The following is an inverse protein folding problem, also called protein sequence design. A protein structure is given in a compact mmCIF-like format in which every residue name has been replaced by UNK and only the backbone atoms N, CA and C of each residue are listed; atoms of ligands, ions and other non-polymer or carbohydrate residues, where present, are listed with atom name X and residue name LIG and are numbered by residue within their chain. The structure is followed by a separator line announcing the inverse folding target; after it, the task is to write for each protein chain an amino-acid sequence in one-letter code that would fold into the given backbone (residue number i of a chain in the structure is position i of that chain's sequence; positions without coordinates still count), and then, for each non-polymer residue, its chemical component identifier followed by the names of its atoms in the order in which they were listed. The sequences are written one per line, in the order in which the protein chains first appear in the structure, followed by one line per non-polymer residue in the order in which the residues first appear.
data_IF_989739259103
#
_entry.id   IF_989739259103
#
_cell.length_a   1.000
_cell.length_b   1.000
_cell.length_c   1.000
_cell.angle_alpha   90.00
_cell.angle_beta   90.00
_cell.angle_gamma   90.00
#
_symmetry.space_group_name_H-M   'P 1'
#
loop_
_entity.id
_entity.type
_entity.pdbx_description
1 polymer ?
#
# COMPACT_ATOMS: atom_id res chain seq x y z
N UNK A 1 -33.71 -22.67 28.71
CA UNK A 1 -32.12 -22.28 28.76
C UNK A 1 -32.19 -22.27 27.39
N UNK A 2 -32.20 -21.30 26.90
CA UNK A 2 -32.07 -20.93 25.56
C UNK A 2 -30.12 -21.49 25.70
N UNK A 3 -29.96 -22.53 24.84
CA UNK A 3 -28.91 -22.63 23.92
C UNK A 3 -28.09 -21.57 23.34
N UNK A 4 -27.30 -20.79 23.65
CA UNK A 4 -26.86 -19.56 22.82
C UNK A 4 -25.90 -20.56 21.17
N UNK A 5 -26.71 -20.45 20.85
CA UNK A 5 -25.77 -21.04 19.28
C UNK A 5 -24.21 -20.12 19.46
N UNK A 6 -23.50 -20.60 19.30
CA UNK A 6 -22.13 -19.92 19.08
C UNK A 6 -21.72 -19.87 17.78
N UNK A 7 -22.42 -18.91 17.29
CA UNK A 7 -22.38 -17.70 15.64
C UNK A 7 -20.94 -18.14 15.01
N UNK A 8 -20.43 -18.57 13.99
CA UNK A 8 -19.26 -18.62 13.99
C UNK A 8 -18.98 -17.24 13.28
N UNK A 9 -17.62 -16.26 13.57
CA UNK A 9 -17.31 -15.15 13.48
C UNK A 9 -16.85 -15.11 11.99
N UNK A 10 -17.60 -14.07 10.93
CA UNK A 10 -17.05 -14.00 9.62
C UNK A 10 -15.68 -13.24 9.79
N UNK A 11 -14.46 -13.88 9.75
CA UNK A 11 -13.04 -13.44 9.46
C UNK A 11 -13.15 -12.40 8.38
N UNK A 12 -13.91 -12.82 7.32
CA UNK A 12 -13.39 -11.88 6.10
C UNK A 12 -14.65 -10.23 6.17
N UNK A 13 -15.19 -10.39 7.23
CA UNK A 13 -16.11 -8.42 7.69
C UNK A 13 -14.58 -7.56 7.88
N UNK A 14 -13.91 -7.98 8.95
CA UNK A 14 -12.76 -7.15 8.99
C UNK A 14 -11.30 -6.50 7.78
N UNK A 15 -11.34 -7.64 7.03
CA UNK A 15 -10.54 -7.54 5.74
C UNK A 15 -11.25 -6.77 5.02
N UNK A 16 -12.67 -6.90 4.36
CA UNK A 16 -12.92 -5.76 3.89
C UNK A 16 -13.18 -4.57 4.16
N UNK A 17 -12.78 -3.88 5.24
CA UNK A 17 -13.22 -2.61 5.63
C UNK A 17 -14.67 -2.28 6.14
N UNK A 18 -15.67 -2.87 6.06
CA UNK A 18 -16.70 -2.41 5.97
C UNK A 18 -17.72 -1.27 6.48
N UNK A 19 -16.82 -0.73 7.86
CA UNK A 19 -16.73 0.34 8.46
C UNK A 19 -16.33 1.37 8.22
N UNK A 20 -16.05 1.35 6.90
CA UNK A 20 -15.81 2.72 5.77
C UNK A 20 -17.01 2.82 5.07
N UNK A 21 -17.94 2.10 4.97
CA UNK A 21 -19.42 2.36 4.01
C UNK A 21 -19.19 1.58 2.36
N UNK A 22 -20.25 1.99 1.61
CA UNK A 22 -20.27 1.57 0.65
C UNK A 22 -19.00 2.31 -0.33
N UNK A 23 -18.34 1.43 -0.87
CA UNK A 23 -17.17 1.95 -1.91
C UNK A 23 -17.39 1.85 -3.57
N UNK A 24 -16.64 2.41 -4.21
CA UNK A 24 -16.66 2.50 -5.83
C UNK A 24 -15.24 2.14 -6.03
N UNK A 25 -16.10 0.74 -7.54
CA UNK A 25 -14.41 0.43 -7.46
C UNK A 25 -13.63 1.80 -8.84
N UNK A 26 -12.07 1.78 -8.39
CA UNK A 26 -11.44 2.96 -9.10
C UNK A 26 -11.42 2.31 -10.63
N UNK A 27 -12.17 3.71 -11.42
CA UNK A 27 -12.87 3.18 -12.84
C UNK A 27 -10.88 3.06 -13.71
N UNK A 28 -10.97 1.96 -14.21
CA UNK A 28 -9.32 2.18 -14.97
C UNK A 28 -8.14 1.04 -14.53
N UNK A 29 -7.58 0.67 -15.43
CA UNK A 29 -6.11 -0.63 -15.00
C UNK A 29 -5.40 0.03 -14.19
N UNK A 30 -4.61 -1.66 -13.45
CA UNK A 30 -3.59 -1.69 -12.53
C UNK A 30 -2.47 -1.00 -13.50
N UNK A 31 -1.81 0.27 -12.80
CA UNK A 31 -0.18 -0.02 -13.35
C UNK A 31 0.94 -0.45 -12.92
N UNK A 32 1.36 -1.01 -14.08
CA UNK A 32 2.52 -2.28 -13.54
C UNK A 32 3.39 -1.27 -13.64
N UNK A 33 4.44 -1.20 -12.55
CA UNK A 33 5.78 -0.67 -12.68
C UNK A 33 6.76 -1.34 -12.60
N UNK A 34 7.64 -1.17 -13.62
CA UNK A 34 9.16 -2.42 -13.99
C UNK A 34 10.20 -1.91 -12.61
N UNK A 35 10.84 -2.91 -12.58
CA UNK A 35 11.89 -3.04 -11.29
C UNK A 35 12.62 -1.81 -12.44
N UNK A 36 13.13 -1.08 -11.29
CA UNK A 36 14.00 -0.13 -11.55
C UNK A 36 13.46 1.39 -12.53
N UNK A 37 12.13 1.20 -12.31
CA UNK A 37 11.47 2.52 -12.89
C UNK A 37 11.62 3.75 -12.29
N UNK A 38 11.75 4.37 -12.66
CA UNK A 38 12.07 6.19 -12.54
C UNK A 38 11.10 6.80 -12.56
N UNK A 39 10.11 7.87 -11.55
CA UNK A 39 9.35 8.98 -12.07
C UNK A 39 9.26 9.94 -10.56
N UNK A 40 8.21 10.26 -10.70
CA UNK A 40 7.75 11.39 -9.57
C UNK A 40 6.53 11.43 -9.41
N UNK A 41 6.50 11.07 -7.83
CA UNK A 41 4.98 10.14 -7.68
C UNK A 41 4.43 11.15 -6.58
N UNK A 42 3.42 11.17 -6.10
CA UNK A 42 2.90 11.81 -4.66
C UNK A 42 3.02 11.17 -3.65
N UNK A 43 3.63 11.66 -2.49
CA UNK A 43 4.31 11.06 -1.22
C UNK A 43 3.55 11.43 0.20
N UNK A 44 3.19 10.60 0.68
CA UNK A 44 2.72 11.07 2.14
C UNK A 44 3.34 9.95 3.46
N UNK A 45 4.02 10.59 4.34
CA UNK A 45 4.24 9.65 5.38
C UNK A 45 2.66 8.70 6.24
N UNK A 46 4.10 7.86 5.89
CA UNK A 46 2.97 6.67 7.18
C UNK A 46 3.77 7.00 8.23
N UNK A 47 2.93 6.13 9.36
CA UNK A 47 3.46 5.99 10.59
C UNK A 47 4.31 4.53 11.56
N UNK A 48 3.93 3.65 9.95
CA UNK A 48 4.30 2.60 10.21
C UNK A 48 5.01 1.94 9.10
N UNK A 49 5.06 0.62 9.07
CA UNK A 49 5.88 0.03 7.42
C UNK A 49 4.74 -0.80 7.51
N UNK A 50 4.73 -0.13 5.73
CA UNK A 50 3.69 -1.24 4.95
C UNK A 50 4.49 -1.79 3.85
N UNK A 51 3.91 -3.48 3.72
CA UNK A 51 4.84 -4.30 2.83
C UNK A 51 3.94 -4.37 1.59
N UNK A 52 4.54 -5.04 0.77
CA UNK A 52 4.11 -5.37 -0.91
C UNK A 52 3.12 -6.08 -0.27
N UNK A 53 1.45 -6.30 -0.71
CA UNK A 53 0.59 -6.94 -0.72
C UNK A 53 -0.96 -6.88 0.39
N UNK A 54 -0.47 -5.66 0.85
CA UNK A 54 -1.12 -5.02 2.03
C UNK A 54 -2.18 -4.36 1.50
N UNK A 55 -3.12 -4.38 2.12
CA UNK A 55 -4.51 -3.67 1.66
C UNK A 55 -4.47 -2.11 2.14
N UNK A 56 -4.40 -1.02 2.35
CA UNK A 56 -4.24 0.44 3.45
C UNK A 56 -5.37 1.38 2.79
N UNK A 57 -6.43 0.99 3.82
CA UNK A 57 -7.77 2.43 4.26
C UNK A 57 -6.75 3.43 4.40
N UNK A 58 -6.52 4.72 3.97
CA UNK A 58 -6.29 5.99 3.68
C UNK A 58 -7.95 6.66 4.11
N UNK A 59 -7.78 7.46 4.92
CA UNK A 59 -8.45 8.86 5.34
C UNK A 59 -7.38 9.50 5.66
N UNK A 60 -7.61 10.73 4.25
CA UNK A 60 -6.47 11.85 4.09
C UNK A 60 -7.79 13.37 4.19
N UNK A 61 -6.89 13.98 5.05
CA UNK A 61 -7.62 15.86 5.56
C UNK A 61 -6.91 16.60 4.74
N UNK A 62 -5.18 16.52 4.96
CA UNK A 62 -4.72 17.12 4.21
C UNK A 62 -4.31 17.41 2.37
N UNK A 63 -4.44 18.33 2.13
CA UNK A 63 -4.35 18.85 0.64
C UNK A 63 -5.03 17.30 0.07
N UNK A 64 -6.09 17.54 0.44
CA UNK A 64 -7.14 16.39 -0.27
C UNK A 64 -7.43 16.46 -1.49
N UNK A 65 -7.66 17.66 -2.52
CA UNK A 65 -7.70 17.92 -3.87
C UNK A 65 -6.78 17.26 -4.53
N UNK A 66 -5.52 17.62 -4.07
CA UNK A 66 -4.22 17.12 -4.71
C UNK A 66 -4.14 15.67 -4.66
N UNK A 67 -4.72 15.27 -3.65
CA UNK A 67 -4.66 13.58 -3.42
C UNK A 67 -5.80 12.88 -3.95
N UNK A 68 -6.91 13.59 -3.92
CA UNK A 68 -8.11 13.23 -4.95
C UNK A 68 -7.77 13.34 -6.35
N UNK A 69 -7.40 14.27 -6.91
CA UNK A 69 -7.21 14.69 -8.43
C UNK A 69 -5.98 13.29 -9.01
N UNK A 70 -4.84 13.35 -7.67
CA UNK A 70 -3.68 12.18 -8.63
C UNK A 70 -4.24 10.55 -8.39
N UNK A 71 -5.06 10.48 -7.53
CA UNK A 71 -5.96 9.23 -7.38
C UNK A 71 -6.98 9.07 -8.66
N UNK A 72 -7.46 10.32 -8.91
CA UNK A 72 -8.51 9.99 -10.07
C UNK A 72 -7.39 9.79 -11.57
N UNK A 73 -6.20 9.99 -11.49
CA UNK A 73 -5.41 10.05 -12.70
C UNK A 73 -4.77 8.68 -12.94
N UNK A 74 -3.76 8.98 -11.85
CA UNK A 74 -2.82 8.10 -12.03
C UNK A 74 -3.11 7.09 -10.92
N UNK A 75 -4.20 6.65 -9.95
CA UNK A 75 -4.40 5.69 -9.21
C UNK A 75 -3.02 5.19 -8.35
N UNK A 76 -2.10 6.19 -8.30
CA UNK A 76 -0.87 5.70 -7.76
C UNK A 76 -0.41 6.90 -6.65
N UNK A 77 0.10 6.23 -5.42
CA UNK A 77 0.87 7.33 -4.70
C UNK A 77 1.53 6.80 -3.28
N UNK A 78 2.79 7.49 -3.18
CA UNK A 78 3.97 6.44 -2.43
C UNK A 78 3.48 6.52 -0.55
N UNK A 79 3.19 5.49 -0.23
CA UNK A 79 3.83 5.48 1.22
C UNK A 79 5.11 5.59 1.87
N UNK A 80 5.46 6.95 2.53
CA UNK A 80 7.06 6.70 2.67
C UNK A 80 7.00 6.41 4.29
N UNK A 81 7.82 5.34 4.66
CA UNK A 81 8.29 4.42 5.69
C UNK A 81 9.06 5.35 6.40
N UNK A 82 8.56 5.70 8.32
CA UNK A 82 9.44 5.94 9.09
C UNK A 82 11.11 5.02 8.86
N UNK A 83 11.85 5.62 9.59
CA UNK A 83 13.37 4.76 9.78
C UNK A 83 13.20 4.22 11.26
N UNK A 84 13.61 3.24 11.73
CA UNK A 84 14.13 2.55 12.95
C UNK A 84 13.74 2.87 13.96
N UNK A 85 13.72 4.56 14.39
CA UNK A 85 13.40 5.21 15.37
C UNK A 85 12.18 5.77 15.36
N UNK A 86 11.20 5.42 14.21
CA UNK A 86 9.95 6.18 13.90
C UNK A 86 9.81 7.80 13.83
N UNK A 87 11.17 8.54 13.90
CA UNK A 87 10.90 9.60 13.90
C UNK A 87 11.49 10.17 12.47
N UNK A 88 12.21 9.90 12.14
CA UNK A 88 12.68 10.23 10.66
C UNK A 88 11.80 9.10 9.48
N UNK A 89 12.42 10.43 8.30
CA UNK A 89 11.70 9.50 7.02
C UNK A 89 12.71 8.56 6.49
N UNK A 90 12.99 7.27 6.50
CA UNK A 90 13.85 6.07 5.84
C UNK A 90 14.24 6.70 4.46
N UNK A 91 13.30 7.36 4.09
CA UNK A 91 13.61 7.24 2.34
C UNK A 91 13.41 6.54 1.66
N UNK A 92 12.95 5.39 2.52
CA UNK A 92 12.12 3.94 1.50
C UNK A 92 10.48 4.13 2.01
N UNK A 93 10.29 3.46 0.74
CA UNK A 93 8.58 3.55 1.09
C UNK A 93 7.90 2.12 0.09
N UNK A 94 6.64 2.18 0.05
CA UNK A 94 5.95 1.16 -0.98
C UNK A 94 4.33 2.57 -1.86
N UNK A 95 4.97 2.15 -2.99
CA UNK A 95 3.69 2.47 -3.85
C UNK A 95 2.09 1.82 -3.85
N UNK A 96 1.58 2.48 -3.64
CA UNK A 96 -0.03 2.14 -3.41
C UNK A 96 -0.60 2.18 -4.45
N UNK A 97 -1.55 1.37 -4.87
CA UNK A 97 -2.34 1.22 -6.35
C UNK A 97 -4.15 1.59 -5.58
N UNK A 98 -4.54 2.62 -5.87
CA UNK A 98 -6.12 3.00 -5.60
C UNK A 98 -6.88 1.95 -6.44
N UNK A 99 -7.72 0.89 -5.95
CA UNK A 99 -8.31 0.30 -6.09
C UNK A 99 -10.12 0.09 -5.86
N UNK A 100 -10.34 1.16 -4.74
CA UNK A 100 -11.34 1.72 -4.20
C UNK A 100 -11.51 2.77 -3.64
N UNK A 101 -12.58 3.83 -3.88
CA UNK A 101 -12.80 4.88 -3.98
C UNK A 101 -14.17 5.31 -3.00
N UNK A 102 -13.86 6.41 -1.83
CA UNK A 102 -15.25 6.31 -1.51
C UNK A 102 -15.42 7.56 -1.12
N UNK A 103 -17.36 7.80 -1.29
CA UNK A 103 -17.69 9.30 -1.94
C UNK A 103 -17.41 9.90 -0.54
N UNK A 104 -17.13 11.16 -0.53
CA UNK A 104 -17.27 11.97 0.75
C UNK A 104 -18.45 11.97 1.76
N UNK A 105 -18.43 11.50 2.65
CA UNK A 105 -19.59 11.25 3.50
C UNK A 105 -20.85 12.07 3.66
N UNK A 106 -21.78 12.15 2.76
CA UNK A 106 -22.65 12.91 2.89
C UNK A 106 -23.53 13.08 4.63
N UNK A 107 -22.72 14.06 5.08
CA UNK A 107 -23.41 14.86 6.10
C UNK A 107 -23.76 15.67 6.15
N UNK A 108 -25.16 16.26 6.05
CA UNK A 108 -25.99 17.15 5.33
C UNK A 108 -26.12 18.23 6.58
N UNK A 109 -25.76 17.26 8.05
CA UNK A 109 -26.20 18.38 9.38
C UNK A 109 -25.05 18.24 10.30
N UNK A 110 -24.16 18.29 9.93
CA UNK A 110 -23.14 19.03 10.85
C UNK A 110 -21.78 19.60 9.77
N UNK A 111 -21.89 19.94 8.99
CA UNK A 111 -20.95 20.51 7.79
C UNK A 111 -20.92 21.88 8.09
N UNK A 112 -20.32 22.66 9.40
CA UNK A 112 -20.04 23.80 9.53
C UNK A 112 -19.48 24.31 8.95
N UNK A 113 -19.24 25.41 8.15
CA UNK A 113 -18.32 26.24 7.17
C UNK A 113 -17.27 26.10 6.96
N UNK A 114 -16.62 25.36 7.19
CA UNK A 114 -14.86 25.29 7.39
C UNK A 114 -14.22 23.77 7.73
N UNK A 115 -15.09 22.76 7.14
CA UNK A 115 -14.03 21.39 7.82
C UNK A 115 -13.66 21.06 6.41
N UNK A 116 -12.21 20.92 6.56
CA UNK A 116 -11.36 20.40 5.48
C UNK A 116 -11.96 19.23 4.97
N UNK A 117 -11.60 19.41 3.78
CA UNK A 117 -12.16 18.16 2.56
C UNK A 117 -11.48 16.62 2.96
N UNK A 118 -12.38 15.89 3.17
CA UNK A 118 -11.91 14.48 3.45
C UNK A 118 -11.80 13.81 2.30
N UNK A 119 -11.00 13.17 1.66
CA UNK A 119 -10.70 11.87 0.97
C UNK A 119 -10.77 10.61 1.63
N UNK A 120 -11.57 9.28 1.02
CA UNK A 120 -11.67 8.52 1.52
C UNK A 120 -11.36 7.22 0.55
N UNK A 121 -10.14 6.26 0.76
CA UNK A 121 -10.10 5.04 -0.25
C UNK A 121 -9.21 3.96 0.28
N UNK A 122 -9.36 2.79 -0.42
CA UNK A 122 -8.66 1.40 -0.35
C UNK A 122 -7.51 1.83 -1.24
N UNK A 123 -6.32 1.44 -1.13
CA UNK A 123 -4.84 1.18 -2.19
C UNK A 123 -4.25 -0.26 -1.40
N UNK A 124 -4.36 -1.40 -2.28
CA UNK A 124 -2.99 -1.95 -2.11
C UNK A 124 -1.32 -1.65 -2.74
N UNK A 125 -0.64 -2.03 -1.42
CA UNK A 125 0.76 -2.05 -1.44
C UNK A 125 1.14 -2.80 -2.37
N UNK A 126 2.37 -2.56 -3.54
CA UNK A 126 2.45 -2.97 -4.70
C UNK A 126 4.17 -3.58 -4.75
N UNK A 127 4.56 -2.12 -4.91
CA UNK A 127 6.24 -1.61 -5.08
C UNK A 127 6.80 -1.01 -4.00
N UNK A 128 8.03 -1.87 -4.00
CA UNK A 128 8.95 -1.20 -2.92
C UNK A 128 9.34 0.16 -3.41
N UNK A 129 9.89 1.11 -2.98
CA UNK A 129 11.02 2.29 -3.55
C UNK A 129 11.89 3.02 -2.80
N UNK A 130 12.58 3.55 -3.36
CA UNK A 130 13.44 4.75 -2.42
C UNK A 130 13.32 6.00 -3.45
N UNK A 131 13.84 7.28 -2.41
CA UNK A 131 13.19 8.31 -2.88
C UNK A 131 14.91 8.66 -3.32
N UNK A 132 14.42 9.35 -4.46
CA UNK A 132 16.19 10.09 -5.23
C UNK A 132 16.91 10.83 -4.29
N UNK A 133 15.87 11.78 -4.30
CA UNK A 133 16.19 13.06 -3.91
C UNK A 133 15.69 13.45 -2.07
N UNK A 134 16.25 12.69 -1.55
CA UNK A 134 16.31 12.31 0.25
C UNK A 134 17.30 13.64 0.74
N UNK A 135 16.67 14.93 1.11
CA UNK A 135 17.69 15.83 1.86
C UNK A 135 18.76 14.81 2.47
N UNK A 136 20.13 14.87 2.35
CA UNK A 136 21.69 14.48 3.41
C UNK A 136 21.10 14.20 4.92
N UNK A 137 20.40 15.26 5.10
CA UNK A 137 20.28 15.79 6.77
C UNK A 137 18.82 14.54 6.94
N UNK A 138 19.04 14.43 8.07
CA UNK A 138 17.70 13.33 8.53
C UNK A 138 16.02 14.41 9.28
N UNK A 139 15.45 13.80 7.72
CA UNK A 139 14.01 14.47 7.54
C UNK A 139 13.71 14.58 8.86
N UNK A 140 12.65 14.48 9.65
CA UNK A 140 11.57 14.34 10.47
C UNK A 140 10.01 13.68 9.76
N UNK A 141 9.63 12.26 9.86
CA UNK A 141 8.14 11.83 9.70
C UNK A 141 7.10 12.91 9.12
N UNK A 142 7.43 13.66 10.23
CA UNK A 142 6.21 14.94 10.15
C UNK A 142 6.44 16.18 8.86
N UNK A 143 7.26 15.78 8.46
CA UNK A 143 7.98 16.88 7.49
C UNK A 143 6.75 16.68 5.92
N UNK A 144 6.38 15.31 6.30
CA UNK A 144 5.85 14.58 5.00
C UNK A 144 4.15 14.33 5.64
N UNK A 145 3.79 15.11 6.38
CA UNK A 145 2.24 14.91 6.82
C UNK A 145 1.72 15.63 5.77
N UNK A 146 2.26 16.65 4.90
CA UNK A 146 1.33 17.43 3.92
C UNK A 146 1.87 16.08 2.73
N UNK A 147 1.25 16.24 1.44
CA UNK A 147 1.22 15.27 0.39
C UNK A 147 2.76 16.08 -0.32
N UNK A 148 3.56 15.50 -0.49
CA UNK A 148 5.02 15.86 -1.75
C UNK A 148 4.70 15.19 -2.77
N UNK A 149 5.18 15.66 -4.16
CA UNK A 149 5.97 14.62 -5.16
C UNK A 149 7.35 14.77 -5.31
N UNK A 150 7.69 13.47 -5.19
CA UNK A 150 8.99 12.78 -5.06
C UNK A 150 9.54 12.44 -6.24
N UNK A 151 10.60 12.25 -6.84
CA UNK A 151 11.07 11.31 -7.55
C UNK A 151 11.53 10.27 -7.11
N UNK A 152 11.02 8.94 -7.44
CA UNK A 152 11.46 7.90 -6.76
C UNK A 152 12.02 6.71 -7.59
N UNK A 153 12.42 5.95 -7.41
CA UNK A 153 13.09 4.51 -7.96
C UNK A 153 12.33 3.07 -7.28
N UNK A 154 11.76 2.50 -8.17
CA UNK A 154 10.85 1.26 -7.94
C UNK A 154 12.40 -0.12 -8.04
N UNK A 155 12.08 -0.51 -6.32
CA UNK A 155 13.06 -1.60 -6.39
C UNK A 155 13.19 -3.02 -7.11
N UNK A 156 13.69 -3.86 -7.01
CA UNK A 156 13.69 -4.85 -7.93
C UNK A 156 13.65 -5.99 -6.49
N UNK A 157 12.86 -6.91 -6.54
CA UNK A 157 12.25 -7.91 -6.15
C UNK A 157 13.24 -9.10 -6.52
N UNK A 158 14.55 -9.17 -5.80
CA UNK A 158 15.61 -10.01 -6.46
C UNK A 158 14.75 -11.59 -5.29
N UNK A 159 14.78 -12.44 -7.04
CA UNK A 159 14.26 -13.88 -6.65
C UNK A 159 15.85 -14.79 -6.89
N UNK A 160 16.13 -15.24 -5.45
CA UNK A 160 17.74 -16.35 -5.33
C UNK A 160 17.09 -17.03 -6.06
N UNK A 161 17.50 -17.66 -6.98
CA UNK A 161 17.14 -19.44 -8.01
C UNK A 161 17.74 -20.65 -6.61
N UNK A 162 17.63 -21.73 -7.32
CA UNK A 162 17.83 -22.31 -5.65
C UNK A 162 19.55 -22.36 -5.54
N UNK A 163 19.58 -22.35 -4.36
CA UNK A 163 21.19 -22.29 -4.58
C UNK A 163 22.19 -22.97 -4.11
N UNK A 164 21.47 -24.52 -4.64
CA UNK A 164 21.82 -25.80 -4.97
C UNK A 164 22.20 -25.61 -6.51
N UNK A 165 21.81 -24.59 -7.23
CA UNK A 165 21.69 -25.11 -8.62
C UNK A 165 23.53 -24.48 -9.64
N UNK A 166 23.62 -24.27 -9.12
CA UNK A 166 25.68 -24.00 -9.42
C UNK A 166 26.47 -25.10 -8.92
N UNK A 167 26.00 -26.55 -7.70
CA UNK A 167 26.47 -27.30 -7.60
C UNK A 167 25.58 -29.11 -8.12
N UNK A 168 24.43 -28.59 -8.91
CA UNK A 168 24.05 -29.39 -9.61
C UNK A 168 24.11 -31.01 -9.78
N UNK A 169 24.20 -31.81 -8.97
CA UNK A 169 24.63 -33.41 -9.61
C UNK A 169 23.33 -33.73 -10.52
N UNK A 170 23.47 -33.85 -12.22
CA UNK A 170 22.41 -34.65 -12.61
C UNK A 170 21.84 -35.90 -11.97
N UNK A 171 22.81 -36.53 -11.41
CA UNK A 171 22.08 -37.94 -10.99
C UNK A 171 21.27 -38.35 -9.93
N UNK A 172 21.10 -37.15 -9.10
CA UNK A 172 20.54 -36.68 -8.27
C UNK A 172 19.24 -36.20 -8.30
N UNK A 173 18.77 -35.55 -9.40
CA UNK A 173 17.37 -34.65 -9.88
C UNK A 173 16.50 -35.64 -9.60
N UNK A 174 16.33 -37.02 -9.77
CA UNK A 174 15.41 -37.57 -9.35
C UNK A 174 14.71 -37.73 -8.03
N UNK A 175 16.21 -37.83 -7.02
CA UNK A 175 15.32 -38.00 -5.89
C UNK A 175 15.01 -36.24 -4.83
N UNK A 176 15.04 -35.17 -6.18
CA UNK A 176 14.29 -33.79 -5.94
C UNK A 176 12.74 -33.62 -5.84
N UNK A 177 12.11 -34.35 -4.42
CA UNK A 177 10.87 -33.55 -4.61
C UNK A 177 10.08 -31.72 -4.96
N UNK A 178 9.89 -32.54 -6.60
CA UNK A 178 9.03 -31.36 -6.43
C UNK A 178 8.02 -30.85 -5.35
N UNK A 179 8.65 -29.91 -4.53
CA UNK A 179 7.17 -29.67 -3.66
C UNK A 179 5.82 -28.85 -4.17
N UNK A 180 5.64 -29.37 -5.28
CA UNK A 180 4.11 -28.86 -6.10
C UNK A 180 3.09 -29.82 -5.89
N UNK A 181 2.89 -30.75 -5.03
CA UNK A 181 2.32 -31.83 -4.83
C UNK A 181 0.94 -31.83 -3.68
N UNK A 182 1.27 -30.15 -3.36
CA UNK A 182 0.01 -29.77 -2.47
C UNK A 182 -0.50 -28.56 -2.14
N UNK A 183 -1.28 -27.95 -3.78
CA UNK A 183 -1.64 -27.05 -3.34
C UNK A 183 -3.06 -27.26 -4.59
N UNK A 184 -4.10 -28.09 -4.01
CA UNK A 184 -5.27 -28.29 -4.68
C UNK A 184 -6.08 -29.22 -3.22
N UNK A 185 -6.86 -27.67 -2.75
CA UNK A 185 -8.23 -28.44 -1.57
C UNK A 185 -9.00 -26.69 -2.25
#
# INVERSE_FOLDING_TARGET
MEDGEEQPFDISLPASHSYMGPAQAADGCARAFEPGWLGRVPVIAHHGIVFPGETVPILFTQDADMLSHSVHQDKVFGLLCPDEGGVMASGYGVLCEVYEVLPPADNPEGRGDGSAPLVSFKARATHRFRCLQMPRRVVPVNAFERLRFMEVRVLEDVNFGDPLQQVRLNSLDAQRNDGSRTARR
#
